data_IF_903179658510
#
_entry.id   IF_903179658510
#
_cell.length_a   1.000
_cell.length_b   1.000
_cell.length_c   1.000
_cell.angle_alpha   90.00
_cell.angle_beta   90.00
_cell.angle_gamma   90.00
#
_symmetry.space_group_name_H-M   'P 1'
#
loop_
_entity.id
_entity.type
_entity.pdbx_description
1 polymer ?
#
# COMPACT_ATOMS: atom_id res chain seq x y z
N UNK A 1 -13.83 -2.06 -39.58
CA UNK A 1 -13.33 -3.00 -38.41
C UNK A 1 -12.96 -1.77 -36.92
N UNK A 2 -13.58 -1.76 -36.21
CA UNK A 2 -13.34 -0.96 -35.31
C UNK A 2 -12.44 -1.26 -34.08
N UNK A 3 -11.07 -0.56 -33.43
CA UNK A 3 -10.08 -1.02 -32.69
C UNK A 3 -10.37 -0.79 -31.16
N UNK A 4 -10.45 -2.10 -30.59
CA UNK A 4 -10.87 -2.11 -28.93
C UNK A 4 -9.84 -2.13 -27.95
N UNK A 5 -8.64 -1.91 -28.51
CA UNK A 5 -7.65 -1.87 -27.26
C UNK A 5 -7.38 -0.75 -26.41
N UNK A 6 -7.60 -0.51 -25.21
CA UNK A 6 -7.49 0.84 -24.49
C UNK A 6 -6.31 0.37 -23.34
N UNK A 7 -5.34 0.97 -23.78
CA UNK A 7 -4.22 0.53 -23.74
C UNK A 7 -3.63 1.57 -22.31
N UNK A 8 -3.35 1.93 -21.68
CA UNK A 8 -2.33 2.81 -21.00
C UNK A 8 -1.13 2.95 -20.60
N UNK A 9 -0.56 3.45 -21.11
CA UNK A 9 1.17 3.62 -19.76
C UNK A 9 1.35 5.15 -19.39
N UNK A 10 1.52 4.97 -18.28
CA UNK A 10 1.92 6.39 -17.75
C UNK A 10 3.08 6.74 -16.75
N UNK A 11 3.55 7.28 -17.01
CA UNK A 11 5.03 7.84 -15.83
C UNK A 11 4.57 8.43 -14.74
N UNK A 12 5.11 8.23 -13.54
CA UNK A 12 4.62 9.08 -12.58
C UNK A 12 6.36 9.62 -11.90
N UNK A 13 6.27 10.91 -11.47
CA UNK A 13 7.47 11.29 -10.50
C UNK A 13 6.72 11.59 -9.33
N UNK A 14 7.43 11.56 -8.19
CA UNK A 14 7.30 11.99 -6.80
C UNK A 14 8.07 12.16 -5.86
N UNK A 15 8.11 13.72 -5.16
CA UNK A 15 8.99 14.77 -4.19
C UNK A 15 7.95 14.35 -3.27
N UNK A 16 8.96 14.30 -2.31
CA UNK A 16 7.87 14.37 -0.36
C UNK A 16 9.27 15.19 0.22
N UNK A 17 9.25 15.44 1.21
CA UNK A 17 9.78 16.04 2.10
C UNK A 17 9.01 15.28 3.62
N UNK A 18 10.32 14.54 4.16
CA UNK A 18 10.37 13.89 5.48
C UNK A 18 10.60 14.62 6.79
N UNK A 19 10.83 14.60 7.82
CA UNK A 19 11.31 15.29 9.45
C UNK A 19 11.23 13.77 9.89
N UNK A 20 12.59 13.44 11.00
CA UNK A 20 12.66 12.61 11.58
C UNK A 20 12.82 13.70 12.57
N UNK A 21 12.21 13.54 14.01
CA UNK A 21 12.66 14.05 15.19
C UNK A 21 12.34 13.12 16.22
N UNK A 22 13.72 13.66 17.27
CA UNK A 22 14.07 12.62 18.46
C UNK A 22 13.53 13.71 19.69
N UNK A 23 13.06 12.78 21.14
CA UNK A 23 13.55 13.46 22.35
C UNK A 23 13.99 12.68 23.02
N UNK A 24 15.62 13.02 22.93
CA UNK A 24 16.76 12.53 23.99
C UNK A 24 16.66 13.02 25.74
N UNK A 25 15.81 13.10 25.77
CA UNK A 25 15.77 13.58 27.50
C UNK A 25 15.23 12.56 28.05
N UNK A 26 15.87 12.36 29.27
CA UNK A 26 15.58 10.92 29.99
C UNK A 26 15.91 9.63 29.39
N UNK A 27 16.72 9.87 28.20
CA UNK A 27 17.39 8.40 27.26
C UNK A 27 18.79 7.84 28.42
N UNK A 28 18.95 6.77 28.71
CA UNK A 28 20.12 6.29 29.41
C UNK A 28 21.05 5.69 27.92
N UNK A 29 21.96 5.75 28.04
CA UNK A 29 23.04 5.22 27.35
C UNK A 29 24.04 4.13 27.64
N UNK A 30 24.63 3.34 27.17
CA UNK A 30 25.60 2.06 27.56
C UNK A 30 26.45 2.67 28.22
N UNK A 31 27.36 4.15 27.43
CA UNK A 31 28.69 4.55 28.56
C UNK A 31 28.11 4.91 30.06
N UNK A 32 26.97 4.91 30.18
CA UNK A 32 26.16 5.51 31.70
C UNK A 32 25.93 4.71 32.45
N UNK A 33 26.15 3.29 32.29
CA UNK A 33 26.10 2.04 33.60
C UNK A 33 27.42 1.51 33.68
N UNK A 34 27.60 1.35 35.02
CA UNK A 34 28.94 1.13 35.28
C UNK A 34 29.93 -0.33 35.62
N UNK A 35 28.40 -0.96 35.97
CA UNK A 35 28.31 -2.16 36.09
C UNK A 35 27.80 -2.38 37.38
N UNK A 36 27.90 -1.38 38.70
CA UNK A 36 26.84 -1.08 39.73
C UNK A 36 25.67 -0.73 39.29
N UNK A 37 25.11 0.22 38.12
CA UNK A 37 24.10 0.75 38.22
C UNK A 37 24.00 1.66 37.26
N UNK A 38 23.18 2.25 36.90
CA UNK A 38 22.88 3.39 36.26
C UNK A 38 23.33 5.22 37.27
N UNK A 39 24.04 5.60 36.03
CA UNK A 39 24.83 6.70 36.93
C UNK A 39 24.43 7.92 35.75
N UNK A 40 24.02 8.89 35.86
CA UNK A 40 23.61 9.95 35.16
C UNK A 40 24.61 11.23 34.93
N UNK A 41 25.75 10.82 35.25
CA UNK A 41 26.77 11.82 35.39
C UNK A 41 27.56 11.87 34.78
N UNK A 42 27.51 10.19 34.22
CA UNK A 42 28.50 9.78 33.42
C UNK A 42 28.32 10.35 31.76
N UNK A 43 29.25 11.05 30.94
CA UNK A 43 28.52 11.27 29.61
C UNK A 43 28.59 10.62 29.10
N UNK A 44 27.61 10.79 28.00
CA UNK A 44 26.71 9.87 27.13
C UNK A 44 27.61 9.22 25.96
N UNK A 45 28.39 9.68 25.67
CA UNK A 45 29.39 9.44 25.21
C UNK A 45 29.47 9.34 23.09
N UNK A 46 27.89 10.40 22.85
CA UNK A 46 27.07 10.66 21.82
C UNK A 46 27.08 11.92 21.76
N UNK A 47 27.67 12.28 20.28
CA UNK A 47 27.87 13.71 19.73
C UNK A 47 26.42 13.75 19.29
N UNK A 48 25.91 14.85 20.33
CA UNK A 48 24.20 15.09 20.01
C UNK A 48 24.53 16.41 18.74
N UNK A 49 24.39 16.36 17.57
CA UNK A 49 24.50 17.48 16.73
C UNK A 49 23.00 18.02 16.33
N UNK A 50 21.98 17.44 16.23
CA UNK A 50 20.71 17.72 16.42
C UNK A 50 19.89 17.11 16.44
N UNK A 51 18.53 17.25 17.50
CA UNK A 51 17.47 16.67 17.87
C UNK A 51 16.24 16.40 16.67
N UNK A 52 17.05 16.98 15.36
CA UNK A 52 15.45 17.10 14.49
C UNK A 52 16.41 17.40 13.08
N UNK A 53 16.05 16.18 11.87
CA UNK A 53 16.63 16.18 10.59
C UNK A 53 15.41 15.99 9.77
N UNK A 54 15.60 17.08 8.62
CA UNK A 54 15.26 17.21 7.39
C UNK A 54 15.65 16.40 6.08
N UNK A 55 15.05 16.07 5.66
CA UNK A 55 15.02 15.54 4.13
C UNK A 55 14.22 15.55 3.00
N UNK A 56 14.64 15.39 2.15
CA UNK A 56 13.71 16.00 0.72
C UNK A 56 13.95 14.19 0.12
N UNK A 57 12.62 13.49 -0.11
CA UNK A 57 12.89 12.16 -0.99
C UNK A 57 12.24 12.06 -2.32
N UNK A 58 12.99 11.55 -2.76
CA UNK A 58 12.52 11.53 -4.60
C UNK A 58 11.71 10.18 -5.14
N UNK A 59 11.18 9.83 -5.77
CA UNK A 59 10.80 8.62 -6.57
C UNK A 59 9.91 8.76 -8.23
N UNK A 60 10.01 7.65 -8.44
CA UNK A 60 9.89 8.08 -10.12
C UNK A 60 9.16 6.17 -10.17
N UNK A 61 7.76 6.29 -10.80
CA UNK A 61 7.33 4.99 -11.40
C UNK A 61 6.72 4.89 -12.68
N UNK A 62 6.62 3.62 -13.19
CA UNK A 62 5.80 3.43 -14.79
C UNK A 62 4.49 2.71 -14.57
N UNK A 63 3.32 2.99 -15.11
CA UNK A 63 2.15 2.23 -14.95
C UNK A 63 2.04 1.76 -16.26
N UNK A 64 1.87 0.31 -16.63
CA UNK A 64 0.62 -0.16 -17.46
C UNK A 64 -0.42 -0.60 -17.54
N UNK A 65 -1.73 -0.06 -17.84
CA UNK A 65 -2.70 -1.28 -17.65
C UNK A 65 -3.84 -1.03 -19.41
N UNK A 66 -4.40 -2.30 -19.44
CA UNK A 66 -5.20 -2.45 -20.67
C UNK A 66 -6.52 -2.83 -19.96
N UNK A 67 -7.32 -3.21 -21.23
CA UNK A 67 -8.39 -4.10 -21.42
C UNK A 67 -8.60 -4.97 -22.56
N UNK A 68 -8.67 -6.32 -22.49
CA UNK A 68 -8.83 -6.78 -23.79
C UNK A 68 -10.22 -6.79 -24.27
N UNK A 69 -10.47 -7.13 -25.34
CA UNK A 69 -11.90 -7.17 -25.94
C UNK A 69 -12.75 -8.41 -24.93
N UNK A 70 -12.45 -9.71 -24.38
CA UNK A 70 -12.55 -10.04 -23.47
C UNK A 70 -13.27 -9.47 -22.49
N UNK A 71 -13.19 -8.05 -22.01
CA UNK A 71 -13.33 -7.47 -20.74
C UNK A 71 -11.94 -8.06 -19.75
N UNK A 72 -11.32 -8.75 -20.01
CA UNK A 72 -10.17 -9.07 -19.30
C UNK A 72 -9.35 -7.71 -18.62
N UNK A 73 -9.41 -7.12 -17.22
CA UNK A 73 -8.76 -6.08 -17.65
C UNK A 73 -7.22 -6.52 -16.57
N UNK A 74 -5.93 -5.48 -17.25
CA UNK A 74 -4.56 -6.25 -16.31
C UNK A 74 -4.17 -4.97 -16.29
N UNK A 75 -3.40 -4.52 -15.22
CA UNK A 75 -2.87 -3.43 -14.67
C UNK A 75 -1.31 -3.61 -14.05
N UNK A 76 -0.06 -3.33 -14.37
CA UNK A 76 1.59 -3.43 -14.03
C UNK A 76 1.89 -2.46 -13.98
N UNK A 77 2.68 -2.10 -12.56
CA UNK A 77 3.38 -1.23 -12.45
C UNK A 77 4.93 -1.69 -11.88
N UNK A 78 5.95 -0.50 -11.73
CA UNK A 78 7.32 -0.41 -11.29
C UNK A 78 7.54 0.88 -10.41
N UNK A 79 8.06 0.71 -9.32
CA UNK A 79 8.30 2.19 -8.75
C UNK A 79 9.80 1.85 -8.26
N UNK A 80 10.57 3.10 -8.58
CA UNK A 80 11.55 3.14 -7.00
C UNK A 80 11.44 4.24 -6.33
N UNK A 81 11.49 4.36 -5.09
CA UNK A 81 11.41 5.24 -4.21
C UNK A 81 12.84 5.12 -3.74
N UNK A 82 13.07 6.73 -3.11
CA UNK A 82 14.37 6.66 -2.70
C UNK A 82 15.52 6.85 -3.31
N UNK A 83 15.21 7.78 -4.37
CA UNK A 83 16.10 7.59 -5.35
C UNK A 83 17.39 8.45 -4.88
N UNK A 84 17.46 9.49 -4.29
CA UNK A 84 18.51 9.89 -4.01
C UNK A 84 18.58 9.52 -2.59
N UNK A 85 18.42 8.54 -1.89
CA UNK A 85 18.82 7.90 -1.04
C UNK A 85 18.94 8.97 -0.23
N UNK A 86 18.13 9.39 0.53
CA UNK A 86 18.68 10.63 1.66
C UNK A 86 19.09 10.42 2.92
N UNK A 87 19.62 10.86 3.40
CA UNK A 87 20.53 10.52 4.26
C UNK A 87 19.17 11.23 5.45
N UNK A 88 18.66 10.19 6.55
CA UNK A 88 17.56 10.55 7.55
C UNK A 88 18.27 10.32 9.13
N UNK A 89 19.89 10.69 9.43
CA UNK A 89 20.64 10.79 10.43
C UNK A 89 20.23 11.67 11.82
N UNK A 90 20.04 11.72 12.62
CA UNK A 90 19.79 12.66 13.99
C UNK A 90 21.30 13.48 14.07
N UNK A 91 22.01 12.78 14.40
CA UNK A 91 23.33 12.74 15.10
C UNK A 91 24.44 13.28 14.01
N UNK A 92 23.70 13.72 12.92
CA UNK A 92 25.03 14.54 12.10
C UNK A 92 26.30 13.26 10.64
N UNK A 93 25.37 12.54 10.95
CA UNK A 93 26.85 11.23 10.59
C UNK A 93 25.82 11.12 9.35
N UNK A 94 26.50 10.83 8.37
CA UNK A 94 25.92 10.61 6.73
C UNK A 94 25.72 9.59 6.82
N UNK A 95 26.04 8.00 7.75
CA UNK A 95 25.44 6.58 7.70
C UNK A 95 24.47 6.46 7.37
N UNK A 96 23.30 6.70 7.92
CA UNK A 96 21.99 6.37 8.34
C UNK A 96 21.48 6.93 7.00
N UNK A 97 20.92 6.34 5.77
CA UNK A 97 20.56 6.66 4.60
C UNK A 97 19.49 5.70 4.23
N UNK A 98 18.53 6.00 3.63
CA UNK A 98 17.41 5.58 3.50
C UNK A 98 17.69 4.89 2.01
N UNK A 99 17.65 3.24 2.17
CA UNK A 99 18.22 2.60 0.98
C UNK A 99 16.43 2.86 -0.16
N UNK A 100 17.43 2.93 -1.60
CA UNK A 100 15.86 2.69 -2.32
C UNK A 100 15.12 1.10 -2.32
N UNK A 101 14.23 1.77 -3.02
CA UNK A 101 13.18 0.53 -2.40
C UNK A 101 12.43 0.75 -3.65
N UNK A 102 12.56 -0.48 -4.13
CA UNK A 102 11.93 -1.11 -6.07
C UNK A 102 10.70 -1.75 -5.50
N UNK A 103 9.97 -1.47 -6.15
CA UNK A 103 8.64 -2.04 -6.20
C UNK A 103 8.13 -2.38 -7.33
N UNK A 104 7.11 -4.10 -7.55
CA UNK A 104 6.80 -4.04 -8.42
C UNK A 104 5.66 -4.69 -8.34
N UNK A 105 4.18 -4.75 -8.88
CA UNK A 105 2.93 -5.20 -9.12
C UNK A 105 2.36 -5.44 -10.06
N UNK A 106 1.54 -6.56 -10.10
CA UNK A 106 0.76 -6.98 -11.16
C UNK A 106 -0.78 -7.15 -10.55
N UNK A 107 -1.95 -6.85 -11.68
CA UNK A 107 -3.16 -7.37 -11.01
C UNK A 107 -3.98 -7.45 -12.41
N UNK A 108 -4.79 -9.03 -12.47
CA UNK A 108 -5.74 -8.69 -13.46
C UNK A 108 -7.18 -9.04 -12.91
N UNK A 109 -8.18 -8.06 -13.28
CA UNK A 109 -9.32 -8.17 -13.24
C UNK A 109 -10.35 -9.04 -14.51
N UNK A 110 -10.78 -10.61 -14.19
CA UNK A 110 -11.02 -11.51 -14.89
C UNK A 110 -12.92 -11.32 -14.81
N UNK A 111 -13.74 -10.69 -15.41
CA UNK A 111 -15.03 -10.94 -14.97
C UNK A 111 -15.42 -12.18 -15.49
N UNK A 112 -16.39 -13.12 -15.26
CA UNK A 112 -17.06 -14.02 -15.47
C UNK A 112 -18.44 -14.03 -15.29
N UNK A 113 -19.04 -14.78 -15.45
CA UNK A 113 -21.07 -14.83 -15.10
C UNK A 113 -21.33 -14.44 -13.88
N UNK A 114 -20.93 -14.81 -12.76
CA UNK A 114 -20.86 -14.45 -11.43
C UNK A 114 -20.06 -14.16 -10.64
N UNK A 115 -18.89 -14.21 -11.10
CA UNK A 115 -17.85 -14.26 -10.43
C UNK A 115 -16.32 -13.16 -11.02
N UNK A 116 -16.63 -11.96 -10.71
CA UNK A 116 -14.89 -11.44 -10.98
C UNK A 116 -13.69 -11.93 -10.52
N UNK A 117 -12.91 -12.67 -10.74
CA UNK A 117 -11.63 -13.07 -10.18
C UNK A 117 -10.61 -12.10 -10.18
N UNK A 118 -9.64 -11.74 -9.27
CA UNK A 118 -8.88 -10.40 -9.27
C UNK A 118 -7.57 -11.23 -8.38
N UNK A 119 -6.70 -11.90 -9.44
CA UNK A 119 -5.23 -12.23 -9.41
C UNK A 119 -3.89 -11.14 -8.81
N UNK A 120 -3.18 -11.19 -7.63
CA UNK A 120 -2.63 -9.77 -7.85
C UNK A 120 -1.18 -10.61 -7.29
N UNK A 121 -0.39 -10.05 -7.40
CA UNK A 121 1.20 -10.10 -7.02
C UNK A 121 1.84 -8.65 -6.80
N UNK A 122 2.49 -8.43 -5.49
CA UNK A 122 3.53 -7.69 -5.29
C UNK A 122 4.75 -8.21 -4.77
N UNK A 123 5.62 -7.22 -5.34
CA UNK A 123 7.19 -7.74 -4.94
C UNK A 123 7.98 -6.46 -4.02
N UNK A 124 8.62 -6.43 -3.48
CA UNK A 124 9.10 -5.09 -2.79
C UNK A 124 10.40 -5.38 -2.08
N UNK A 125 11.59 -4.69 -2.66
CA UNK A 125 12.73 -4.91 -1.85
C UNK A 125 13.56 -3.39 -1.56
N UNK A 126 13.97 -3.55 -0.51
CA UNK A 126 14.48 -2.37 0.39
C UNK A 126 15.66 -2.89 1.12
N UNK A 127 17.05 -2.51 0.53
CA UNK A 127 18.09 -2.87 1.27
C UNK A 127 18.89 -4.28 1.40
N UNK A 128 18.11 -5.16 2.60
CA UNK A 128 18.41 -6.57 2.40
C UNK A 128 16.73 -7.17 2.71
N UNK A 129 15.75 -6.67 2.76
CA UNK A 129 14.81 -6.30 3.25
C UNK A 129 14.02 -6.89 1.98
N UNK A 130 13.21 -7.97 1.82
CA UNK A 130 12.59 -8.10 0.23
C UNK A 130 10.72 -9.19 0.85
N UNK A 131 10.00 -8.42 0.56
CA UNK A 131 8.66 -8.86 0.62
C UNK A 131 7.91 -9.33 -0.97
N UNK A 132 7.08 -10.15 -0.35
CA UNK A 132 6.89 -11.10 -1.56
C UNK A 132 5.10 -11.43 -1.13
N UNK A 133 4.42 -10.66 -2.21
CA UNK A 133 2.78 -11.02 -1.82
C UNK A 133 2.20 -11.36 -2.64
N UNK A 134 1.68 -12.56 -2.85
CA UNK A 134 0.72 -13.20 -4.00
C UNK A 134 -0.55 -13.65 -3.45
N UNK A 135 -1.58 -13.47 -4.27
CA UNK A 135 -3.08 -14.06 -4.13
C UNK A 135 -4.10 -13.66 -4.83
N UNK A 136 -5.78 -13.74 -4.43
CA UNK A 136 -6.40 -13.81 -5.50
C UNK A 136 -7.39 -13.06 -4.50
N UNK A 137 -8.16 -11.88 -4.53
CA UNK A 137 -9.66 -12.02 -4.43
C UNK A 137 -10.74 -12.16 -5.40
N UNK A 138 -12.01 -12.49 -5.18
CA UNK A 138 -13.32 -12.99 -5.53
C UNK A 138 -13.83 -12.29 -5.24
N UNK A 139 -14.97 -11.46 -6.11
CA UNK A 139 -16.36 -10.61 -5.28
C UNK A 139 -17.85 -11.23 -6.77
N UNK A 140 -18.61 -11.75 -5.87
CA UNK A 140 -19.96 -11.75 -6.58
C UNK A 140 -20.55 -9.97 -6.42
N UNK A 141 -20.86 -9.61 -7.50
CA UNK A 141 -22.37 -8.65 -7.11
C UNK A 141 -23.48 -9.24 -7.17
N UNK A 142 -24.58 -8.47 -5.89
CA UNK A 142 -25.76 -8.59 -5.72
C UNK A 142 -26.98 -7.72 -5.62
N UNK A 143 -27.60 -7.60 -6.31
CA UNK A 143 -28.31 -6.52 -6.94
C UNK A 143 -28.60 -5.82 -7.98
N UNK A 144 -29.29 -5.69 -8.46
CA UNK A 144 -29.68 -4.60 -9.43
C UNK A 144 -28.86 -3.48 -9.98
N UNK A 145 -28.11 -3.45 -10.90
CA UNK A 145 -27.90 -2.12 -11.07
C UNK A 145 -28.71 -1.53 -12.46
N UNK A 146 -29.59 -0.14 -11.95
CA UNK A 146 -30.46 0.50 -12.95
C UNK A 146 -29.42 0.57 -14.06
N UNK A 147 -30.34 -0.35 -15.45
CA UNK A 147 -29.70 0.06 -16.82
C UNK A 147 -30.23 1.05 -17.00
N UNK A 148 -31.40 1.94 -16.52
CA UNK A 148 -32.07 3.70 -17.24
C UNK A 148 -31.24 4.12 -16.69
N UNK A 149 -30.99 4.44 -15.20
CA UNK A 149 -30.15 5.54 -14.66
C UNK A 149 -29.01 5.37 -14.10
N UNK A 150 -27.67 6.07 -14.15
CA UNK A 150 -26.23 6.23 -14.08
C UNK A 150 -26.02 5.71 -12.52
N UNK A 151 -26.66 5.61 -11.48
CA UNK A 151 -27.07 5.03 -10.45
C UNK A 151 -26.77 3.46 -10.04
N UNK A 152 -25.37 3.19 -9.82
CA UNK A 152 -25.12 1.84 -9.64
C UNK A 152 -25.03 1.39 -8.09
N UNK A 153 -26.11 1.15 -7.46
CA UNK A 153 -26.59 0.81 -6.59
C UNK A 153 -25.67 -0.77 -6.32
N UNK A 154 -25.22 -1.90 -6.47
CA UNK A 154 -25.28 -3.15 -6.88
C UNK A 154 -24.36 -3.19 -5.09
N UNK A 155 -24.68 -4.01 -4.13
CA UNK A 155 -23.88 -4.35 -3.03
C UNK A 155 -22.48 -5.54 -4.00
N UNK A 156 -21.39 -5.67 -3.68
CA UNK A 156 -20.59 -6.95 -3.57
C UNK A 156 -20.38 -7.65 -2.50
N UNK A 157 -20.06 -8.95 -2.64
CA UNK A 157 -19.43 -9.23 -1.61
C UNK A 157 -17.85 -10.29 -2.22
N UNK A 158 -16.94 -9.70 -1.29
CA UNK A 158 -15.36 -10.11 -1.64
C UNK A 158 -14.94 -10.79 -0.91
N UNK A 159 -14.43 -12.06 -1.22
CA UNK A 159 -13.84 -13.06 -0.39
C UNK A 159 -12.02 -13.57 -1.35
N UNK A 160 -11.26 -14.29 -0.57
CA UNK A 160 -10.08 -14.61 -1.36
C UNK A 160 -8.84 -14.63 0.23
N UNK A 161 -7.50 -14.78 -0.40
CA UNK A 161 -6.59 -14.89 0.28
C UNK A 161 -5.12 -14.65 -0.30
N UNK A 162 -4.14 -13.96 0.48
CA UNK A 162 -2.89 -13.94 0.14
C UNK A 162 -2.00 -14.32 0.45
N UNK A 163 -0.53 -14.70 -0.09
CA UNK A 163 0.65 -15.59 0.80
C UNK A 163 1.70 -14.31 0.75
N UNK A 164 2.00 -13.93 1.63
CA UNK A 164 3.22 -13.45 2.24
C UNK A 164 4.37 -14.43 2.27
N UNK A 165 4.96 -14.27 1.17
CA UNK A 165 6.00 -15.49 1.07
C UNK A 165 7.24 -15.46 2.00
N UNK A 166 7.30 -16.79 2.62
CA UNK A 166 7.91 -17.01 3.80
C UNK A 166 7.31 -16.47 5.31
N UNK A 167 6.37 -16.61 4.72
CA UNK A 167 6.12 -15.46 6.29
C UNK A 167 4.47 -15.62 6.88
N UNK A 168 3.21 -15.57 6.01
CA UNK A 168 1.92 -15.79 6.70
C UNK A 168 1.08 -16.24 5.21
N UNK A 169 0.02 -16.57 5.94
CA UNK A 169 -1.42 -16.97 4.68
C UNK A 169 -2.10 -15.70 5.58
N UNK A 170 -2.83 -14.88 4.64
CA UNK A 170 -3.75 -13.81 4.71
C UNK A 170 -5.29 -14.38 4.24
N UNK A 171 -6.28 -14.86 4.88
CA UNK A 171 -7.88 -14.91 4.36
C UNK A 171 -8.36 -13.58 4.52
N UNK A 172 -8.70 -13.22 3.81
CA UNK A 172 -9.66 -11.86 3.84
C UNK A 172 -11.17 -11.77 3.29
N UNK A 173 -11.93 -11.53 3.91
CA UNK A 173 -13.59 -10.89 3.53
C UNK A 173 -13.62 -9.29 3.37
N UNK A 174 -14.73 -9.10 2.58
CA UNK A 174 -14.80 -7.32 2.24
C UNK A 174 -16.71 -7.20 2.35
N UNK A 175 -17.04 -6.47 2.27
CA UNK A 175 -18.62 -6.37 1.68
C UNK A 175 -18.55 -5.21 1.55
N UNK A 176 -18.92 -4.97 0.42
CA UNK A 176 -19.42 -3.26 -0.96
C UNK A 176 -21.18 -3.28 -0.71
N UNK A 177 -21.33 -2.45 0.17
CA UNK A 177 -22.72 -1.60 0.38
C UNK A 177 -22.79 -0.58 -0.65
N UNK A 178 -23.68 -0.66 -2.03
CA UNK A 178 -24.18 -0.05 -2.93
C UNK A 178 -22.93 0.99 -3.25
N UNK A 179 -21.93 0.40 -3.65
CA UNK A 179 -20.41 1.23 -4.49
C UNK A 179 -20.28 1.94 -3.70
N UNK A 180 -20.70 2.42 -2.35
CA UNK A 180 -20.29 3.30 -1.96
C UNK A 180 -19.32 3.40 -0.38
N UNK A 181 -19.71 2.49 0.64
CA UNK A 181 -18.77 1.75 1.19
C UNK A 181 -18.56 0.34 1.40
N UNK A 182 -17.07 0.31 1.73
CA UNK A 182 -16.47 -0.96 1.63
C UNK A 182 -15.99 -1.26 3.29
N UNK A 183 -16.37 -2.77 3.75
CA UNK A 183 -15.92 -3.20 5.15
C UNK A 183 -15.04 -4.62 4.70
N UNK A 184 -13.83 -4.76 4.75
CA UNK A 184 -13.20 -5.75 5.18
C UNK A 184 -12.85 -5.92 6.41
N UNK A 185 -11.86 -7.24 6.05
CA UNK A 185 -11.40 -7.92 7.67
C UNK A 185 -10.70 -8.85 7.01
N UNK A 186 -9.21 -8.82 7.34
CA UNK A 186 -8.00 -10.02 7.17
C UNK A 186 -7.72 -10.38 8.53
N UNK A 187 -7.04 -11.38 8.52
CA UNK A 187 -6.54 -12.09 9.69
C UNK A 187 -5.22 -12.91 8.98
N UNK A 188 -3.51 -12.46 9.56
CA UNK A 188 -2.56 -12.91 9.30
C UNK A 188 -2.69 -14.31 10.00
N UNK A 189 -2.33 -15.47 9.18
CA UNK A 189 -1.62 -16.92 9.82
C UNK A 189 -0.86 -16.75 9.82
N UNK A 190 0.41 -16.59 10.75
CA UNK A 190 2.08 -17.34 10.53
C UNK A 190 2.24 -18.48 10.28
N UNK A 191 3.01 -18.59 9.21
CA UNK A 191 3.37 -20.15 8.68
C UNK A 191 4.61 -20.11 8.65
N UNK A 192 5.52 -19.03 9.00
CA UNK A 192 7.24 -19.37 9.12
C UNK A 192 7.66 -19.97 10.78
N UNK A 193 8.89 -20.33 10.88
CA UNK A 193 9.52 -20.63 11.76
C UNK A 193 9.76 -19.89 13.32
N UNK A 194 8.47 -18.58 13.18
CA UNK A 194 8.40 -18.20 14.49
C UNK A 194 6.69 -18.73 15.03
N UNK A 195 6.27 -20.02 14.24
CA UNK A 195 5.23 -20.71 14.69
C UNK A 195 5.60 -21.00 16.23
N UNK A 196 6.74 -21.48 17.01
CA UNK A 196 6.50 -21.50 18.30
C UNK A 196 7.02 -20.38 19.11
N UNK A 197 6.75 -19.38 18.73
CA UNK A 197 6.54 -18.14 19.50
C UNK A 197 5.19 -17.71 19.79
N UNK A 198 4.55 -17.86 18.43
CA UNK A 198 3.21 -16.79 18.41
C UNK A 198 1.96 -17.65 18.41
N UNK A 199 2.20 -19.38 18.46
CA UNK A 199 0.73 -20.08 18.32
C UNK A 199 -0.29 -19.90 17.22
N UNK A 200 0.29 -19.51 16.25
CA UNK A 200 -0.73 -18.99 14.76
C UNK A 200 -1.66 -17.91 15.38
N UNK A 201 -1.36 -17.13 16.09
CA UNK A 201 -1.65 -15.84 16.29
C UNK A 201 -1.38 -14.77 15.64
N UNK A 202 -1.74 -13.98 14.73
CA UNK A 202 -1.27 -12.79 13.76
C UNK A 202 -2.66 -11.93 14.10
N UNK A 203 -2.02 -10.62 13.86
CA UNK A 203 -3.50 -9.76 13.84
C UNK A 203 -4.26 -9.77 12.97
N UNK A 204 -6.05 -9.21 13.64
CA UNK A 204 -7.01 -9.13 13.02
C UNK A 204 -7.08 -7.76 12.28
N UNK A 205 -7.00 -7.40 11.35
CA UNK A 205 -7.41 -5.96 10.54
C UNK A 205 -8.88 -5.86 10.41
N UNK A 206 -8.84 -4.51 10.52
CA UNK A 206 -10.38 -3.71 10.21
C UNK A 206 -9.98 -2.91 8.97
N UNK A 207 -10.84 -3.16 7.91
CA UNK A 207 -10.80 -2.01 6.72
C UNK A 207 -11.80 -1.50 6.53
N UNK A 208 -12.04 0.27 6.38
CA UNK A 208 -13.12 0.78 6.22
C UNK A 208 -13.15 1.95 4.59
N UNK A 209 -13.64 2.00 3.71
CA UNK A 209 -13.15 2.35 2.79
C UNK A 209 -14.85 2.89 1.81
N UNK A 210 -14.73 4.06 1.81
CA UNK A 210 -15.51 5.09 1.24
C UNK A 210 -15.38 5.44 -0.35
N UNK A 211 -16.01 5.15 -1.23
CA UNK A 211 -15.86 4.58 -2.64
C UNK A 211 -17.14 6.21 -3.28
N UNK A 212 -16.90 6.88 -3.75
CA UNK A 212 -17.20 8.12 -4.50
C UNK A 212 -16.40 9.29 -4.25
N UNK A 213 -17.18 10.38 -4.80
CA UNK A 213 -17.01 12.11 -5.10
C UNK A 213 -17.48 12.27 -3.22
N UNK A 214 -16.94 13.22 -2.87
CA UNK A 214 -17.50 13.90 -2.07
C UNK A 214 -18.39 15.45 -2.82
N UNK A 215 -18.04 15.87 -3.78
CA UNK A 215 -18.51 16.75 -4.32
C UNK A 215 -19.20 16.63 -5.35
N UNK A 216 -20.58 16.23 -5.85
CA UNK A 216 -20.52 16.12 -7.52
C UNK A 216 -20.58 16.98 -7.95
N UNK A 217 -19.62 17.75 -8.34
CA UNK A 217 -20.04 19.11 -9.17
C UNK A 217 -19.92 18.54 -10.72
N UNK A 218 -21.10 18.13 -11.31
CA UNK A 218 -21.39 17.81 -12.32
C UNK A 218 -21.17 19.48 -13.20
N UNK A 219 -20.20 19.51 -13.84
CA UNK A 219 -20.16 20.56 -14.69
C UNK A 219 -21.32 20.60 -15.79
N UNK A 220 -22.26 21.10 -15.49
CA UNK A 220 -23.48 21.88 -16.75
C UNK A 220 -22.50 22.14 -17.33
N UNK A 221 -22.79 21.63 -19.11
CA UNK A 221 -22.24 21.87 -19.81
C UNK A 221 -23.36 23.15 -20.74
N UNK A 222 -23.26 24.66 -20.53
CA UNK A 222 -23.92 25.23 -20.79
C UNK A 222 -24.39 25.03 -22.13
N UNK A 223 -25.66 25.62 -22.18
CA UNK A 223 -26.22 24.98 -23.47
C UNK A 223 -26.00 24.91 -24.27
N UNK A 224 -25.77 24.39 -25.61
CA UNK A 224 -25.26 24.57 -26.85
C UNK A 224 -26.67 24.21 -27.94
N UNK A 225 -27.44 25.51 -27.87
CA UNK A 225 -28.33 25.08 -28.41
C UNK A 225 -28.75 24.37 -30.08
N UNK A 226 -29.42 24.01 -30.15
CA UNK A 226 -29.74 22.62 -31.29
C UNK A 226 -29.63 24.18 -32.17
N UNK A 227 -29.02 24.29 -33.90
CA UNK A 227 -29.45 23.98 -35.29
C UNK A 227 -29.21 22.70 -35.98
#
# INVERSE_FOLDING_TARGET
MRSGERTLLAFGLQGGYGQRSAVLNGMRWDSQYDGAGYDENLPTGETMASSTSGFVDLGAGFLWRGETKGGMQWRSGIAVMHLNEPSVSLFGSSEDRLFRRYTAHAELRITGDRWTWMPKVYVSQQGSSREIIFGTLMHRRIGQDSRYTTDKTSNAFHIGCFYRWNDAVVPMAQFEYKRKLAIGLSYDLNVSKLRAATHMRGGAELSLQWIGAFSDKRRVLPNGKSF
#
